data_IF_298962776877
#
_entry.id   IF_298962776877
#
_cell.length_a   1.000
_cell.length_b   1.000
_cell.length_c   1.000
_cell.angle_alpha   90.00
_cell.angle_beta   90.00
_cell.angle_gamma   90.00
#
_symmetry.space_group_name_H-M   'P 1'
#
loop_
_entity.id
_entity.type
_entity.pdbx_description
1 polymer ?
#
# COMPACT_ATOMS: atom_id res chain seq x y z
N UNK A 1 57.25 26.37 36.73
CA UNK A 1 56.05 25.41 35.80
C UNK A 1 56.73 24.29 35.77
N UNK A 2 56.34 22.99 36.88
CA UNK A 2 56.79 21.76 36.60
C UNK A 2 56.08 20.83 35.09
N UNK A 3 56.79 20.88 34.29
CA UNK A 3 56.82 20.31 32.92
C UNK A 3 56.75 18.39 33.31
N UNK A 4 55.55 17.96 33.87
CA UNK A 4 55.46 16.55 33.99
C UNK A 4 55.26 16.16 32.37
N UNK A 5 56.28 15.13 31.83
CA UNK A 5 55.42 14.54 30.97
C UNK A 5 55.16 13.33 30.88
N UNK A 6 54.30 12.90 30.51
CA UNK A 6 53.36 11.55 30.07
C UNK A 6 54.22 10.21 29.96
N UNK A 7 53.98 9.58 31.20
CA UNK A 7 54.47 8.19 31.42
C UNK A 7 54.05 7.80 30.00
N UNK A 8 55.15 6.20 29.99
CA UNK A 8 55.06 5.45 28.96
C UNK A 8 53.83 4.95 28.90
N UNK A 9 53.21 4.66 30.62
CA UNK A 9 52.21 3.68 30.65
C UNK A 9 50.91 4.63 30.11
N UNK A 10 50.78 5.64 30.92
CA UNK A 10 49.42 6.61 30.33
C UNK A 10 49.21 6.91 29.31
N UNK A 11 50.39 6.88 28.10
CA UNK A 11 50.49 7.09 26.74
C UNK A 11 49.67 5.75 26.32
N UNK A 12 50.20 4.59 26.18
CA UNK A 12 49.96 3.24 26.36
C UNK A 12 48.35 3.06 26.48
N UNK A 13 47.61 3.48 28.05
CA UNK A 13 46.53 3.53 28.24
C UNK A 13 45.73 4.27 27.48
N UNK A 14 45.97 5.66 27.40
CA UNK A 14 44.96 6.42 26.42
C UNK A 14 45.08 5.87 25.39
N UNK A 15 45.65 5.64 24.67
CA UNK A 15 45.58 4.89 23.07
C UNK A 15 44.94 3.59 23.20
N UNK A 16 44.34 2.79 24.02
CA UNK A 16 43.73 1.54 24.56
C UNK A 16 42.42 2.41 24.31
N UNK A 17 41.91 3.25 25.27
CA UNK A 17 41.16 3.70 25.42
C UNK A 17 40.49 4.74 24.19
N UNK A 18 41.18 5.21 23.68
CA UNK A 18 40.46 5.86 22.57
C UNK A 18 40.41 4.85 21.31
N UNK A 19 41.14 3.19 21.48
CA UNK A 19 40.68 2.15 20.39
C UNK A 19 39.11 2.09 20.46
N UNK A 20 39.22 1.55 22.02
CA UNK A 20 37.92 1.05 22.45
C UNK A 20 36.42 2.07 21.85
N UNK A 21 36.44 3.32 22.60
CA UNK A 21 36.18 4.26 21.80
C UNK A 21 35.48 4.69 20.51
N UNK A 22 36.64 4.39 19.44
CA UNK A 22 36.55 4.14 17.92
C UNK A 22 35.61 3.21 17.19
N UNK A 23 35.92 1.99 18.18
CA UNK A 23 34.79 0.67 17.96
C UNK A 23 33.70 1.05 18.70
N UNK A 24 33.28 1.34 19.35
CA UNK A 24 32.23 1.79 19.61
C UNK A 24 31.52 2.82 18.66
N UNK A 25 32.18 3.88 18.50
CA UNK A 25 31.50 5.17 17.75
C UNK A 25 31.68 4.62 15.67
N UNK A 26 32.23 3.87 15.72
CA UNK A 26 32.30 3.06 13.96
C UNK A 26 30.58 1.88 14.45
N UNK A 27 30.73 1.06 15.62
CA UNK A 27 29.54 0.52 15.32
C UNK A 27 28.34 1.18 15.57
N UNK A 28 27.61 2.19 16.55
CA UNK A 28 26.66 3.45 16.51
C UNK A 28 26.79 3.69 15.20
N UNK A 29 28.00 4.45 14.57
CA UNK A 29 27.73 5.00 13.08
C UNK A 29 26.72 3.71 12.01
N UNK A 30 27.32 2.54 12.06
CA UNK A 30 26.85 1.69 11.47
C UNK A 30 25.41 1.27 11.54
N UNK A 31 24.91 1.59 12.86
CA UNK A 31 23.31 0.90 13.40
C UNK A 31 22.51 2.34 12.93
N UNK A 32 23.18 3.34 13.01
CA UNK A 32 22.41 4.21 12.34
C UNK A 32 22.39 4.64 10.93
N UNK A 33 23.15 4.12 10.34
CA UNK A 33 23.12 4.34 8.70
C UNK A 33 22.14 3.30 8.26
N UNK A 34 21.94 1.88 8.90
CA UNK A 34 20.84 0.94 8.89
C UNK A 34 19.53 1.28 8.84
N UNK A 35 19.43 2.41 10.10
CA UNK A 35 18.23 3.11 10.78
C UNK A 35 17.45 4.12 9.46
N UNK A 36 18.66 4.48 9.01
CA UNK A 36 18.23 5.50 8.26
C UNK A 36 17.84 5.67 7.02
N UNK A 37 18.52 4.07 6.11
CA UNK A 37 17.90 3.43 5.20
C UNK A 37 16.64 3.05 5.43
N UNK A 38 16.12 2.07 6.41
CA UNK A 38 15.54 1.35 6.36
C UNK A 38 13.99 2.79 6.52
N UNK A 39 14.28 3.22 7.25
CA UNK A 39 13.61 4.59 7.62
C UNK A 39 12.70 5.19 6.28
N UNK A 40 13.87 5.78 5.27
CA UNK A 40 13.69 6.40 3.91
C UNK A 40 13.14 5.43 3.02
N UNK A 41 13.35 3.80 2.97
CA UNK A 41 12.27 2.97 2.33
C UNK A 41 11.35 3.13 2.71
N UNK A 42 10.81 2.64 3.78
CA UNK A 42 9.88 2.95 4.62
C UNK A 42 8.68 3.78 4.11
N UNK A 43 9.61 5.45 4.52
CA UNK A 43 8.72 6.45 3.87
C UNK A 43 8.14 6.50 2.24
N UNK A 44 8.98 6.11 1.48
CA UNK A 44 8.95 5.67 0.09
C UNK A 44 7.85 5.11 -0.04
N UNK A 45 7.90 3.72 0.75
CA UNK A 45 6.95 2.70 0.35
C UNK A 45 5.22 3.50 0.77
N UNK A 46 5.17 4.24 1.91
CA UNK A 46 4.22 4.41 2.44
C UNK A 46 3.36 5.93 1.62
N UNK A 47 4.64 6.41 0.82
CA UNK A 47 3.96 7.59 -0.10
C UNK A 47 3.35 6.96 -1.16
N UNK A 48 4.02 6.04 -1.66
CA UNK A 48 3.60 5.04 -3.08
C UNK A 48 2.36 4.38 -2.37
N UNK A 49 2.25 4.10 -1.65
CA UNK A 49 1.09 3.74 -1.42
C UNK A 49 -0.55 4.65 -0.97
N UNK A 50 -0.15 5.68 -0.18
CA UNK A 50 -1.09 6.91 -0.55
C UNK A 50 -0.83 7.79 -1.75
N UNK A 51 0.05 7.68 -2.33
CA UNK A 51 -0.43 8.27 -3.84
C UNK A 51 -1.29 7.27 -5.03
N UNK A 52 -1.27 6.07 -4.39
CA UNK A 52 -1.87 4.80 -5.54
C UNK A 52 -2.91 5.28 -5.15
N UNK A 53 -3.78 5.10 -3.51
CA UNK A 53 -4.76 4.86 -2.98
C UNK A 53 -5.75 5.94 -3.28
N UNK A 54 -5.14 7.47 -3.14
CA UNK A 54 -5.33 8.64 -3.79
C UNK A 54 -5.50 8.54 -4.60
N UNK A 55 -5.26 7.81 -5.76
CA UNK A 55 -4.95 8.31 -7.25
C UNK A 55 -6.66 7.36 -7.46
N UNK A 56 -6.80 6.65 -6.94
CA UNK A 56 -7.58 5.69 -7.67
C UNK A 56 -8.81 5.99 -6.77
N UNK A 57 -8.70 6.42 -5.73
CA UNK A 57 -9.88 7.22 -4.70
C UNK A 57 -10.38 8.08 -5.37
N UNK A 58 -9.67 9.37 -5.90
CA UNK A 58 -10.07 10.24 -7.11
C UNK A 58 -10.77 10.07 -8.27
N UNK A 59 -10.23 9.39 -9.15
CA UNK A 59 -11.35 8.72 -9.69
C UNK A 59 -12.10 7.96 -9.65
N UNK A 60 -12.48 7.29 -8.07
CA UNK A 60 -13.95 6.60 -7.93
C UNK A 60 -14.66 7.83 -7.64
N UNK A 61 -14.29 9.15 -7.19
CA UNK A 61 -15.00 9.99 -6.71
C UNK A 61 -15.71 11.09 -8.09
N UNK A 62 -14.45 11.30 -8.82
CA UNK A 62 -14.77 12.54 -9.85
C UNK A 62 -15.05 11.48 -10.69
N UNK A 63 -14.66 10.68 -11.35
CA UNK A 63 -15.41 10.01 -13.08
C UNK A 63 -16.67 9.19 -12.26
N UNK A 64 -17.46 8.92 -11.13
CA UNK A 64 -18.07 8.09 -10.62
C UNK A 64 -18.14 6.44 -10.58
N UNK A 65 -17.71 5.51 -10.46
CA UNK A 65 -17.61 4.37 -9.84
C UNK A 65 -18.44 3.83 -10.83
N UNK A 66 -18.85 2.95 -11.79
CA UNK A 66 -20.15 2.63 -12.36
C UNK A 66 -20.60 0.82 -12.09
N UNK A 67 -19.15 0.63 -12.67
CA UNK A 67 -18.97 -1.02 -13.15
C UNK A 67 -17.50 -1.57 -12.83
N UNK A 68 -17.31 -2.23 -11.72
CA UNK A 68 -15.81 -3.48 -12.06
C UNK A 68 -16.39 -4.93 -12.06
N UNK A 69 -14.89 -5.28 -12.72
CA UNK A 69 -15.11 -6.60 -13.07
C UNK A 69 -13.52 -7.06 -13.13
N UNK A 70 -13.16 -8.79 -12.89
CA UNK A 70 -11.57 -8.74 -12.98
C UNK A 70 -11.27 -9.28 -14.48
N UNK A 71 -10.04 -8.72 -14.86
CA UNK A 71 -9.86 -8.88 -16.24
C UNK A 71 -8.38 -10.22 -15.94
N UNK A 72 -7.85 -10.72 -17.38
CA UNK A 72 -6.88 -11.09 -17.62
C UNK A 72 -5.53 -10.35 -17.81
N UNK A 73 -4.77 -10.26 -17.42
CA UNK A 73 -3.37 -9.70 -18.01
C UNK A 73 -1.95 -10.75 -17.32
N UNK A 74 -1.45 -11.31 -18.40
CA UNK A 74 -0.40 -12.34 -18.11
C UNK A 74 0.61 -11.52 -17.08
N UNK A 75 1.17 -12.42 -16.23
CA UNK A 75 1.56 -12.31 -15.21
C UNK A 75 1.58 -11.58 -14.16
N UNK A 76 0.24 -10.87 -14.37
CA UNK A 76 0.14 -9.93 -13.41
C UNK A 76 -0.74 -10.85 -11.71
N UNK A 77 -0.83 -10.98 -10.26
CA UNK A 77 -1.43 -11.47 -9.82
C UNK A 77 -2.93 -11.33 -9.22
N UNK A 78 -3.35 -10.01 -10.07
CA UNK A 78 -4.50 -9.57 -10.19
C UNK A 78 -4.80 -8.72 -10.96
N UNK A 79 -5.64 -8.56 -11.69
CA UNK A 79 -6.41 -7.79 -12.92
C UNK A 79 -7.81 -7.21 -12.56
N UNK A 80 -8.01 -5.99 -12.17
CA UNK A 80 -9.53 -5.38 -12.13
C UNK A 80 -9.56 -4.43 -12.82
N UNK A 81 -10.58 -4.19 -13.77
CA UNK A 81 -10.82 -2.95 -14.60
C UNK A 81 -12.30 -2.67 -13.90
N UNK A 82 -12.29 -1.28 -14.10
CA UNK A 82 -13.07 0.02 -13.24
C UNK A 82 -13.58 0.78 -14.65
N UNK A 83 -15.02 0.72 -14.98
CA UNK A 83 -15.88 1.56 -15.53
C UNK A 83 -16.65 2.28 -14.95
N UNK A 84 -16.14 3.78 -15.61
CA UNK A 84 -16.71 5.20 -15.29
C UNK A 84 -17.98 5.45 -15.64
N UNK A 85 -18.77 6.23 -15.09
CA UNK A 85 -20.34 7.05 -15.45
C UNK A 85 -19.96 7.74 -16.81
N UNK A 86 -18.71 7.95 -16.87
CA UNK A 86 -18.58 8.70 -18.33
C UNK A 86 -17.92 7.24 -19.87
N UNK A 87 -18.34 6.50 -19.27
CA UNK A 87 -17.78 4.84 -20.35
C UNK A 87 -16.04 5.05 -19.88
N UNK A 88 -15.37 5.89 -19.86
CA UNK A 88 -13.70 5.49 -19.39
C UNK A 88 -13.66 4.02 -18.48
N UNK A 89 -12.59 3.69 -18.95
CA UNK A 89 -12.02 2.40 -18.49
C UNK A 89 -10.91 2.28 -17.99
N UNK A 90 -10.54 2.08 -16.95
CA UNK A 90 -8.70 2.29 -16.43
C UNK A 90 -8.87 0.55 -15.61
N UNK A 91 -7.67 0.31 -15.10
CA UNK A 91 -7.50 -0.76 -14.95
C UNK A 91 -6.26 -1.11 -13.83
N UNK A 92 -6.69 -1.81 -12.97
CA UNK A 92 -5.57 -1.83 -11.85
C UNK A 92 -4.79 -3.53 -12.14
N UNK A 93 -3.54 -3.79 -12.28
CA UNK A 93 -2.75 -4.25 -12.54
C UNK A 93 -1.98 -4.61 -10.94
N UNK A 94 -1.85 -5.60 -10.41
CA UNK A 94 -1.00 -5.34 -9.24
C UNK A 94 -0.34 -6.85 -9.57
N UNK A 95 1.35 -7.25 -9.57
CA UNK A 95 2.14 -7.68 -9.44
C UNK A 95 2.94 -8.02 -8.35
N UNK A 96 3.99 -8.61 -8.42
CA UNK A 96 4.22 -9.13 -7.16
C UNK A 96 4.90 -7.76 -6.58
N UNK A 97 5.89 -7.47 -7.08
CA UNK A 97 6.89 -6.10 -6.78
C UNK A 97 6.71 -4.57 -7.36
N UNK A 98 5.21 -4.90 -8.20
CA UNK A 98 4.35 -3.34 -8.08
C UNK A 98 3.01 -3.42 -8.32
N UNK A 99 2.76 -2.20 -8.46
CA UNK A 99 1.28 -1.75 -8.87
C UNK A 99 0.80 -0.90 -10.26
N UNK A 100 0.02 -1.28 -10.86
CA UNK A 100 -0.12 -0.38 -12.62
C UNK A 100 -1.66 -0.10 -12.62
N UNK A 101 -1.51 1.46 -12.54
CA UNK A 101 -3.35 2.03 -12.45
C UNK A 101 -3.31 2.76 -13.73
N UNK A 102 -4.02 2.91 -14.59
CA UNK A 102 -5.04 3.87 -15.55
C UNK A 102 -5.46 3.00 -16.59
N UNK A 103 -5.36 4.37 -17.38
CA UNK A 103 -6.05 3.28 -19.32
C UNK A 103 -5.34 3.07 -19.85
N UNK A 104 -5.80 1.67 -20.95
CA UNK A 104 -4.96 1.26 -21.55
C UNK A 104 -4.05 2.09 -22.37
N UNK A 105 -2.69 1.41 -22.91
CA UNK A 105 -1.66 2.21 -23.02
C UNK A 105 -1.19 3.72 -22.15
N UNK A 106 -1.96 3.78 -20.90
CA UNK A 106 -1.76 4.96 -20.21
C UNK A 106 -1.63 4.65 -18.88
N UNK A 107 -0.92 3.33 -18.61
CA UNK A 107 -0.47 3.30 -16.98
C UNK A 107 0.55 3.63 -16.04
N UNK A 108 0.38 4.47 -15.07
CA UNK A 108 1.10 4.73 -14.11
C UNK A 108 1.38 3.00 -13.40
N UNK A 109 3.04 3.45 -12.78
CA UNK A 109 3.82 2.29 -11.87
C UNK A 109 4.10 2.73 -11.06
N UNK A 110 3.99 1.74 -9.60
CA UNK A 110 4.28 2.23 -8.76
C UNK A 110 5.46 0.91 -7.98
N UNK A 111 6.31 0.86 -8.08
CA UNK A 111 6.74 -0.23 -7.30
C UNK A 111 6.99 -0.18 -6.21
N UNK A 112 7.03 -1.54 -5.27
CA UNK A 112 7.86 -1.39 -3.83
C UNK A 112 9.27 -1.84 -3.88
N UNK A 113 9.65 -0.34 -2.48
CA UNK A 113 11.15 -1.02 -1.80
C UNK A 113 11.38 -2.53 -1.36
N UNK A 114 10.09 -2.37 -0.60
CA UNK A 114 9.90 -3.63 0.44
C UNK A 114 8.93 -4.76 0.64
N UNK A 115 8.73 -5.47 0.32
CA UNK A 115 7.84 -6.72 0.48
C UNK A 115 7.46 -7.01 -0.85
N UNK A 116 6.57 -7.20 -0.85
CA UNK A 116 5.73 -8.60 -2.10
C UNK A 116 3.96 -8.41 -1.97
N UNK A 117 3.35 -7.85 -3.23
CA UNK A 117 2.06 -8.10 -3.19
C UNK A 117 1.64 -9.86 -3.07
N UNK A 118 0.56 -10.14 -2.57
CA UNK A 118 -0.04 -11.47 -2.45
C UNK A 118 -1.67 -11.58 -2.51
N UNK A 119 -1.34 -12.89 -3.67
CA UNK A 119 -3.12 -13.11 -3.22
C UNK A 119 -3.74 -13.86 -2.02
N UNK A 120 -3.03 -13.89 -1.36
CA UNK A 120 -3.45 -14.35 -0.07
C UNK A 120 -3.80 -13.83 1.03
N UNK A 121 -5.21 -14.22 1.52
CA UNK A 121 -6.01 -13.11 2.05
C UNK A 121 -6.21 -11.86 1.37
N UNK A 122 -6.04 -11.86 0.44
CA UNK A 122 -6.47 -11.22 -0.99
C UNK A 122 -8.34 -10.91 -0.25
N UNK A 123 -8.80 -9.98 -0.21
CA UNK A 123 -10.45 -10.02 0.68
C UNK A 123 -10.91 -8.24 -0.84
N UNK A 124 -12.30 -8.58 -1.33
CA UNK A 124 -12.87 -7.20 -1.28
C UNK A 124 -14.32 -7.51 -0.41
N UNK A 125 -14.93 -6.29 -0.78
CA UNK A 125 -16.05 -6.24 0.26
C UNK A 125 -16.85 -4.88 -0.64
N UNK A 126 -18.11 -6.05 -1.38
CA UNK A 126 -19.47 -5.13 -1.56
C UNK A 126 -20.31 -5.39 -1.21
N UNK A 127 -21.30 -4.03 -0.36
CA UNK A 127 -21.93 -4.22 0.96
C UNK A 127 -23.15 -2.87 0.14
N UNK A 128 -24.06 -3.20 0.36
CA UNK A 128 -25.36 -1.94 0.40
C UNK A 128 -25.61 -1.83 1.75
N UNK A 129 -25.21 -0.22 2.15
CA UNK A 129 -26.03 0.59 3.18
C UNK A 129 -27.31 0.71 2.93
N UNK A 130 -28.23 -0.17 3.59
CA UNK A 130 -29.22 1.22 3.75
C UNK A 130 -29.13 1.88 5.00
N UNK A 131 -29.35 2.80 4.85
CA UNK A 131 -28.82 4.18 5.74
C UNK A 131 -30.93 4.15 6.53
N UNK A 132 -30.52 3.71 7.94
CA UNK A 132 -32.21 3.65 8.52
C UNK A 132 -32.56 5.09 8.63
N UNK A 133 -33.79 5.11 7.85
CA UNK A 133 -34.47 6.53 8.01
C UNK A 133 -35.21 6.85 9.06
N UNK A 134 -34.79 7.07 9.94
CA UNK A 134 -34.91 7.78 11.17
C UNK A 134 -35.65 9.02 11.02
N UNK A 135 -35.17 9.52 9.79
CA UNK A 135 -36.04 11.11 9.04
C UNK A 135 -37.35 10.51 8.58
N UNK A 136 -38.52 10.75 8.50
CA UNK A 136 -39.67 10.46 7.45
C UNK A 136 -39.42 11.37 6.31
N UNK A 137 -38.98 11.98 6.13
CA UNK A 137 -38.82 12.78 4.85
C UNK A 137 -37.67 12.86 4.13
N UNK A 138 -37.00 11.81 4.50
CA UNK A 138 -35.80 11.30 3.42
C UNK A 138 -35.67 10.00 3.06
N UNK A 139 -36.33 10.05 1.83
CA UNK A 139 -36.43 8.86 0.77
C UNK A 139 -34.58 8.78 1.02
N UNK A 140 -34.03 8.07 1.26
CA UNK A 140 -32.77 7.71 1.77
C UNK A 140 -32.81 6.75 0.59
N UNK A 141 -32.20 7.19 -0.72
CA UNK A 141 -31.40 6.48 -2.00
C UNK A 141 -30.00 5.39 -1.35
N UNK A 142 -30.33 4.13 -1.54
CA UNK A 142 -29.40 3.30 -1.07
C UNK A 142 -28.24 3.36 -1.12
N UNK A 143 -27.14 3.44 -0.16
CA UNK A 143 -26.02 3.54 -0.84
C UNK A 143 -25.42 1.78 -1.00
N UNK A 144 -23.96 2.50 -1.89
CA UNK A 144 -23.30 0.95 -2.03
C UNK A 144 -21.79 1.54 -1.38
N UNK A 145 -20.91 0.47 -0.64
CA UNK A 145 -19.60 0.45 -0.47
C UNK A 145 -19.04 -0.64 -1.53
N UNK A 146 -17.77 -0.25 -1.60
CA UNK A 146 -16.73 -1.00 -2.29
C UNK A 146 -15.44 -0.91 -1.54
N UNK A 147 -14.97 -2.17 -0.99
CA UNK A 147 -13.62 -1.85 -0.44
C UNK A 147 -12.83 -2.61 -0.81
N UNK A 148 -11.45 -2.73 -1.09
CA UNK A 148 -10.78 -3.57 -2.24
C UNK A 148 -9.33 -3.69 -0.75
N UNK A 149 -9.27 -4.81 -0.74
CA UNK A 149 -7.78 -5.46 0.20
C UNK A 149 -6.66 -6.00 -0.50
N UNK A 150 -5.70 -5.26 -0.66
CA UNK A 150 -4.47 -6.24 -1.47
C UNK A 150 -3.60 -6.11 -0.42
N UNK A 151 -3.15 -7.26 0.04
CA UNK A 151 -2.07 -7.26 1.22
C UNK A 151 -0.66 -7.98 0.67
N UNK A 152 -0.13 -7.43 1.27
CA UNK A 152 1.62 -6.90 1.07
C UNK A 152 2.43 -7.65 1.88
N UNK A 153 3.38 -9.31 1.37
CA UNK A 153 4.08 -9.66 2.36
C UNK A 153 5.10 -8.72 2.92
N UNK A 154 5.88 -9.07 4.18
CA UNK A 154 6.72 -8.27 4.67
C UNK A 154 8.24 -9.29 4.76
N UNK A 155 9.38 -8.66 4.71
CA UNK A 155 10.25 -9.83 5.47
C UNK A 155 10.21 -9.47 6.73
N UNK A 156 10.66 -10.45 7.59
CA UNK A 156 10.34 -11.29 9.40
C UNK A 156 11.41 -10.04 9.93
N UNK A 157 12.14 -9.27 9.05
CA UNK A 157 12.71 -7.74 10.14
C UNK A 157 11.72 -6.95 9.72
N UNK A 158 10.82 -6.59 9.00
CA UNK A 158 9.61 -5.39 9.02
C UNK A 158 9.03 -5.72 10.29
N UNK A 159 9.51 -4.31 11.02
CA UNK A 159 8.15 -4.37 12.51
C UNK A 159 6.96 -3.71 11.53
N UNK A 160 6.59 -2.90 11.03
CA UNK A 160 5.13 -2.91 10.81
C UNK A 160 4.99 -3.37 9.13
N UNK A 161 3.59 -3.93 9.35
CA UNK A 161 3.13 -4.56 8.09
C UNK A 161 2.14 -3.41 8.24
N UNK A 162 2.00 -3.25 6.54
CA UNK A 162 0.55 -2.40 6.04
C UNK A 162 0.20 -2.79 4.59
N UNK A 163 -0.97 -2.39 4.08
CA UNK A 163 -1.75 -3.19 3.34
C UNK A 163 -2.31 -2.36 2.58
N UNK A 164 -2.66 -2.39 1.17
CA UNK A 164 -3.31 -1.19 0.37
C UNK A 164 -4.72 -1.69 0.41
N UNK A 165 -5.65 -0.59 0.94
CA UNK A 165 -6.90 -0.74 1.33
C UNK A 165 -7.33 0.48 0.39
N UNK A 166 -8.31 0.16 -0.60
CA UNK A 166 -8.56 1.34 -1.65
C UNK A 166 -10.19 1.18 -1.51
N UNK A 167 -10.82 2.20 -1.09
CA UNK A 167 -12.67 2.36 -0.85
C UNK A 167 -13.29 3.25 -1.93
N UNK A 168 -14.99 3.02 -2.17
CA UNK A 168 -15.67 3.84 -2.90
C UNK A 168 -16.66 4.06 -2.16
N UNK A 169 -17.46 4.71 -1.98
CA UNK A 169 -18.36 5.06 -1.87
C UNK A 169 -20.05 5.90 -2.84
N UNK A 170 -20.65 5.16 -3.05
CA UNK A 170 -21.46 6.30 -3.93
C UNK A 170 -22.92 5.72 -3.86
N UNK A 171 -24.22 6.42 -4.05
CA UNK A 171 -25.34 5.96 -4.32
C UNK A 171 -25.70 4.62 -5.48
N UNK A 172 -26.43 3.69 -4.83
CA UNK A 172 -27.08 2.81 -5.82
C UNK A 172 -27.60 2.81 -6.83
N UNK A 173 -28.24 3.89 -7.02
CA UNK A 173 -28.39 4.57 -8.58
C UNK A 173 -27.06 5.04 -9.60
N UNK A 174 -26.14 4.97 -8.90
CA UNK A 174 -24.67 5.15 -9.70
C UNK A 174 -24.18 4.04 -10.31
N UNK A 175 -24.40 2.88 -9.90
CA UNK A 175 -23.17 1.74 -10.09
C UNK A 175 -24.48 0.74 -11.25
N UNK A 176 -23.87 -0.24 -11.79
CA UNK A 176 -24.45 -1.30 -12.75
C UNK A 176 -25.31 -2.23 -11.69
N UNK A 177 -26.08 -3.04 -11.72
CA UNK A 177 -27.32 -3.56 -11.51
C UNK A 177 -26.72 -5.12 -11.52
N UNK A 178 -25.98 -5.24 -12.29
CA UNK A 178 -24.89 -6.44 -12.54
C UNK A 178 -23.72 -6.51 -12.57
N UNK A 179 -23.19 -5.81 -11.01
CA UNK A 179 -21.98 -6.00 -10.62
C UNK A 179 -21.40 -7.22 -10.07
N UNK A 180 -20.31 -8.10 -10.47
CA UNK A 180 -20.05 -9.15 -10.09
C UNK A 180 -20.10 -9.48 -9.02
N UNK A 181 -20.84 -10.60 -7.89
CA UNK A 181 -20.93 -10.99 -6.65
C UNK A 181 -19.46 -11.61 -6.31
N UNK A 182 -18.81 -12.47 -7.14
CA UNK A 182 -17.24 -13.24 -7.22
C UNK A 182 -16.22 -12.66 -8.38
N UNK A 183 -14.91 -12.18 -8.11
CA UNK A 183 -13.93 -11.94 -9.05
C UNK A 183 -13.14 -13.18 -9.08
N UNK A 184 -12.19 -13.26 -10.40
CA UNK A 184 -11.52 -14.26 -10.64
C UNK A 184 -10.45 -13.81 -10.50
N UNK A 185 -9.00 -14.20 -10.49
CA UNK A 185 -7.88 -13.88 -10.25
C UNK A 185 -6.50 -15.19 -10.21
N UNK A 186 -5.77 -15.45 -11.43
CA UNK A 186 -5.45 -16.41 -11.63
C UNK A 186 -5.81 -17.52 -11.14
N UNK A 187 -7.17 -18.01 -11.88
CA UNK A 187 -7.95 -18.97 -11.49
C UNK A 187 -8.62 -19.27 -10.37
N UNK A 188 -8.54 -18.44 -9.52
CA UNK A 188 -9.04 -18.41 -8.30
C UNK A 188 -10.31 -17.46 -7.83
N UNK A 189 -11.38 -18.34 -7.06
CA UNK A 189 -11.87 -17.17 -7.45
C UNK A 189 -12.40 -16.59 -5.96
N UNK A 190 -12.66 -14.99 -5.78
CA UNK A 190 -12.37 -14.59 -4.51
C UNK A 190 -14.01 -14.11 -4.89
N UNK A 191 -14.92 -14.53 -3.32
CA UNK A 191 -16.11 -13.98 -3.09
C UNK A 191 -15.76 -12.67 -2.31
N UNK A 192 -17.29 -12.13 -2.59
CA UNK A 192 -17.29 -10.49 -1.45
C UNK A 192 -17.22 -11.68 -0.37
N UNK A 193 -16.54 -10.62 0.62
CA UNK A 193 -16.65 -11.00 2.01
C UNK A 193 -16.62 -9.59 2.98
N UNK A 194 -17.73 -9.27 3.31
CA UNK A 194 -17.97 -7.87 4.56
C UNK A 194 -18.18 -8.74 5.50
#
# INVERSE_FOLDING_TARGET
MNKKGLTLVELIFSLALISIIMVFIFNLLGDLKTEDSLSKTRSEDSLTRSTVINLIQNDFIKLGLYKWSSCNQSGSLMCMSFTFKDNTTKYLHVYEDFIAYGATGMMEKWTLQEGKFTLDNFSYCFKTTIENPKDRFDTASPNYYLKIFIPVTHDVKSKRKYDFEIMSMGKMTDIAANNPKSLIFNGQTKSSVC
#
